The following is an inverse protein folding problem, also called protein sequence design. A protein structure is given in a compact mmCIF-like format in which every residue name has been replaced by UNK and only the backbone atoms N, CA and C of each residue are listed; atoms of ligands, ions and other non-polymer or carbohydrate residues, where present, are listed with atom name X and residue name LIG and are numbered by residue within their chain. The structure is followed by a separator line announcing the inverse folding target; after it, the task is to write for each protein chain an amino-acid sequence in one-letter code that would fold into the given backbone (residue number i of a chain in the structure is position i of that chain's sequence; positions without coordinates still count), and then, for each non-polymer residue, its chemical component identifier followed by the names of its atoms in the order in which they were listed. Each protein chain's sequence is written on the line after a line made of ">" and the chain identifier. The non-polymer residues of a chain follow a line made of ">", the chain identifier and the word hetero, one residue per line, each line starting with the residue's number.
data_IF_331215041026
#
_entry.id   IF_331215041026
#
_cell.length_a   1.000
_cell.length_b   1.000
_cell.length_c   1.000
_cell.angle_alpha   90.00
_cell.angle_beta   90.00
_cell.angle_gamma   90.00
#
_symmetry.space_group_name_H-M   'P 1'
#
loop_
_entity.id
_entity.type
_entity.pdbx_description
1 polymer ?
#
# COMPACT_ATOMS: atom_id res chain seq x y z
N UNK A 1 -22.35 13.54 28.35
CA UNK A 1 -21.31 14.38 27.88
C UNK A 1 -20.36 14.46 28.17
N UNK A 2 -20.02 14.02 26.37
CA UNK A 2 -18.36 13.65 26.26
C UNK A 2 -17.50 15.44 26.67
N UNK A 3 -16.88 15.56 27.59
CA UNK A 3 -15.97 16.54 27.09
C UNK A 3 -14.99 16.69 26.80
N UNK A 4 -14.74 17.05 25.32
CA UNK A 4 -13.63 17.43 24.19
C UNK A 4 -12.89 18.11 24.96
N UNK A 5 -11.22 18.41 25.64
CA UNK A 5 -10.50 18.84 26.29
C UNK A 5 -9.23 18.76 24.88
N UNK A 6 -9.49 20.00 24.56
CA UNK A 6 -8.45 20.61 23.49
C UNK A 6 -6.74 20.16 24.13
N UNK A 7 -6.02 18.85 23.93
CA UNK A 7 -4.83 18.62 24.48
C UNK A 7 -3.93 17.95 23.19
N UNK A 8 -3.14 17.70 24.05
CA UNK A 8 -1.95 17.15 22.87
C UNK A 8 -2.54 15.81 22.34
N UNK A 9 -3.39 15.12 23.60
CA UNK A 9 -3.58 13.72 23.00
C UNK A 9 -4.79 13.66 22.52
N UNK A 10 -6.09 14.74 22.44
CA UNK A 10 -7.13 14.40 21.86
C UNK A 10 -6.37 15.19 20.44
N UNK A 11 -5.74 16.21 20.03
CA UNK A 11 -5.51 16.45 19.00
C UNK A 11 -4.29 15.24 18.20
N UNK A 12 -3.77 14.47 18.47
CA UNK A 12 -2.89 13.27 18.51
C UNK A 12 -3.77 12.50 17.88
N UNK A 13 -5.05 11.99 18.96
CA UNK A 13 -6.30 10.97 18.41
C UNK A 13 -7.06 11.50 17.15
N UNK A 14 -6.84 12.70 17.13
CA UNK A 14 -7.60 13.48 14.83
C UNK A 14 -7.05 13.50 14.35
N UNK A 15 -5.49 13.25 14.51
CA UNK A 15 -4.49 13.20 13.44
C UNK A 15 -4.46 11.50 13.00
N UNK A 16 -4.75 10.57 14.07
CA UNK A 16 -4.77 9.34 13.90
C UNK A 16 -6.43 9.12 12.92
N UNK A 17 -7.57 9.51 12.78
CA UNK A 17 -9.00 9.21 12.03
C UNK A 17 -8.47 10.25 10.81
N UNK A 18 -7.87 11.54 10.87
CA UNK A 18 -7.13 11.99 9.34
C UNK A 18 -6.19 11.06 8.75
N UNK A 19 -5.50 10.70 8.81
CA UNK A 19 -4.68 9.42 8.66
C UNK A 19 -5.47 8.38 7.97
N UNK A 20 -6.75 7.95 8.75
CA UNK A 20 -7.85 7.26 7.77
C UNK A 20 -8.29 7.05 6.69
N UNK A 21 -8.44 8.21 7.18
CA UNK A 21 -9.61 9.15 6.02
C UNK A 21 -8.91 9.23 4.44
N UNK A 22 -7.71 9.93 4.89
CA UNK A 22 -7.03 10.35 4.01
C UNK A 22 -5.97 9.18 3.20
N UNK A 23 -5.97 7.68 3.78
CA UNK A 23 -5.30 6.32 3.11
C UNK A 23 -6.20 5.85 2.27
N UNK A 24 -7.75 6.23 2.99
CA UNK A 24 -8.57 5.51 1.92
C UNK A 24 -9.08 6.66 1.13
N UNK A 25 -9.33 7.75 1.14
CA UNK A 25 -9.97 8.41 0.22
C UNK A 25 -9.06 8.32 -1.37
N UNK A 26 -10.43 8.20 -2.67
CA UNK A 26 -9.48 8.19 -3.57
C UNK A 26 -8.52 9.01 -4.17
N UNK A 27 -7.52 9.09 -4.26
CA UNK A 27 -6.36 9.70 -5.04
C UNK A 27 -6.79 9.26 -6.31
N UNK A 28 -5.79 10.06 -7.45
CA UNK A 28 -5.32 10.13 -8.15
C UNK A 28 -4.14 8.99 -8.43
N UNK A 29 -4.03 7.85 -9.01
CA UNK A 29 -3.04 6.70 -9.24
C UNK A 29 -2.17 7.26 -10.24
N UNK A 30 -0.99 7.46 -10.51
CA UNK A 30 -0.49 7.22 -11.85
C UNK A 30 -0.06 6.04 -12.44
N UNK A 31 -0.52 5.84 -13.67
CA UNK A 31 -0.09 4.20 -13.98
C UNK A 31 0.92 4.21 -13.40
N UNK A 32 1.90 4.41 -13.53
CA UNK A 32 3.42 3.96 -13.70
C UNK A 32 3.35 3.33 -12.06
N UNK A 33 3.01 4.32 -11.24
CA UNK A 33 3.71 3.91 -9.74
C UNK A 33 3.04 2.74 -9.98
N UNK A 34 1.46 2.36 -10.26
CA UNK A 34 1.04 1.04 -9.95
C UNK A 34 1.69 -0.15 -10.78
N UNK A 35 2.03 0.07 -12.14
CA UNK A 35 2.64 -1.15 -13.28
C UNK A 35 4.30 -1.06 -12.22
N UNK A 36 4.85 -0.02 -11.66
CA UNK A 36 6.43 0.00 -11.56
C UNK A 36 6.26 -0.90 -9.97
N UNK A 37 5.57 -0.90 -9.39
CA UNK A 37 5.36 -1.12 -7.85
C UNK A 37 4.79 -2.05 -7.27
N UNK A 38 3.36 -1.98 -6.85
CA UNK A 38 2.60 -3.42 -6.31
C UNK A 38 2.35 -4.17 -7.02
N UNK A 39 2.29 -4.28 -8.45
CA UNK A 39 1.87 -5.08 -9.35
C UNK A 39 3.05 -5.95 -9.66
N UNK A 40 4.10 -5.42 -9.43
CA UNK A 40 5.26 -6.50 -9.54
C UNK A 40 5.84 -7.38 -8.56
N UNK A 41 4.91 -6.98 -7.23
CA UNK A 41 4.89 -8.07 -5.92
C UNK A 41 3.59 -8.60 -6.01
N UNK A 42 2.68 -8.23 -5.73
CA UNK A 42 1.30 -9.00 -6.28
C UNK A 42 1.53 -10.38 -7.07
N UNK A 43 2.24 -9.94 -8.47
CA UNK A 43 2.94 -11.37 -9.24
C UNK A 43 3.32 -12.29 -8.49
N UNK A 44 4.55 -11.97 -7.79
CA UNK A 44 5.54 -12.30 -7.15
C UNK A 44 5.17 -13.45 -6.50
N UNK A 45 4.45 -12.89 -5.33
CA UNK A 45 4.10 -13.44 -3.82
C UNK A 45 2.56 -14.17 -4.43
N UNK A 46 1.78 -13.14 -4.69
CA UNK A 46 0.41 -13.86 -4.55
C UNK A 46 -0.35 -15.14 -5.91
N UNK A 47 0.50 -14.40 -7.16
CA UNK A 47 0.66 -15.35 -8.17
C UNK A 47 -0.40 -14.80 -9.41
N UNK A 48 -0.49 -13.17 -9.42
CA UNK A 48 -1.60 -12.86 -9.84
C UNK A 48 -0.80 -12.47 -11.50
N UNK A 49 -1.59 -12.53 -12.37
CA UNK A 49 -1.54 -12.36 -13.44
C UNK A 49 -1.47 -10.85 -13.96
N UNK A 50 -0.24 -10.67 -14.12
CA UNK A 50 -0.39 -9.35 -14.20
C UNK A 50 1.22 -8.90 -15.42
N UNK A 51 1.30 -7.64 -15.82
CA UNK A 51 2.52 -7.41 -16.70
C UNK A 51 3.56 -6.67 -15.90
N UNK A 52 4.67 -7.87 -15.86
CA UNK A 52 5.44 -7.43 -14.88
C UNK A 52 6.47 -6.64 -16.03
N UNK A 53 7.12 -4.81 -15.40
CA UNK A 53 7.66 -4.25 -16.69
C UNK A 53 9.33 -4.64 -16.72
N UNK A 54 9.84 -4.41 -17.83
CA UNK A 54 10.80 -4.97 -18.25
C UNK A 54 12.15 -4.31 -17.50
N UNK A 55 12.37 -3.48 -16.82
CA UNK A 55 12.99 -2.91 -15.50
C UNK A 55 13.39 -3.55 -14.28
N UNK A 56 12.56 -5.18 -14.23
CA UNK A 56 12.38 -5.99 -13.06
C UNK A 56 12.69 -7.24 -13.76
N UNK A 57 12.68 -7.38 -14.84
CA UNK A 57 13.14 -8.75 -15.84
C UNK A 57 14.46 -8.82 -16.70
N UNK A 58 15.31 -10.05 -17.03
CA UNK A 58 16.51 -10.00 -17.28
C UNK A 58 17.96 -9.56 -16.83
N UNK A 59 17.79 -7.69 -16.81
CA UNK A 59 18.77 -7.05 -16.65
C UNK A 59 17.77 -5.96 -15.82
N UNK A 60 17.65 -6.26 -14.76
CA UNK A 60 16.74 -5.44 -14.19
C UNK A 60 17.59 -3.74 -13.97
N UNK A 61 16.96 -3.02 -14.61
CA UNK A 61 17.20 -1.40 -13.93
C UNK A 61 16.36 -0.89 -12.62
N UNK A 62 15.77 -1.77 -12.04
CA UNK A 62 15.09 -1.33 -10.49
C UNK A 62 15.62 -2.39 -9.80
N UNK A 63 15.92 -1.60 -8.56
CA UNK A 63 15.80 -2.53 -7.15
C UNK A 63 14.10 -3.20 -6.60
N UNK A 64 14.25 -4.32 -6.60
CA UNK A 64 13.35 -4.94 -5.73
C UNK A 64 13.46 -4.53 -4.28
N UNK A 65 14.30 -4.50 -3.72
CA UNK A 65 14.86 -3.82 -2.18
C UNK A 65 13.47 -2.98 -2.10
N UNK A 66 13.35 -1.91 -2.06
CA UNK A 66 12.41 -0.93 -1.65
C UNK A 66 10.89 -1.33 -1.59
N UNK A 67 10.47 -2.16 -2.59
CA UNK A 67 9.75 -2.96 -2.97
C UNK A 67 8.98 -4.21 -2.03
N UNK A 68 9.79 -5.05 -1.66
CA UNK A 68 9.97 -6.03 -0.56
C UNK A 68 9.96 -4.91 0.65
N UNK A 69 10.67 -4.44 0.85
CA UNK A 69 10.33 -3.13 2.32
C UNK A 69 9.05 -3.23 2.75
N UNK A 70 8.41 -2.33 1.36
CA UNK A 70 7.05 -1.53 1.58
C UNK A 70 5.83 -2.23 1.27
N UNK A 71 6.06 -3.31 0.87
CA UNK A 71 4.83 -4.14 0.28
C UNK A 71 4.93 -5.76 1.12
N UNK A 72 5.85 -6.36 0.69
CA UNK A 72 5.77 -7.79 1.17
C UNK A 72 5.48 -8.25 2.87
N UNK A 73 5.47 -7.26 3.70
CA UNK A 73 4.99 -7.81 4.73
C UNK A 73 3.47 -8.03 4.95
N UNK A 74 2.54 -7.09 3.95
CA UNK A 74 1.19 -7.53 3.71
C UNK A 74 0.74 -8.51 3.32
N UNK A 75 1.36 -8.33 1.65
CA UNK A 75 1.19 -9.84 0.72
C UNK A 75 1.56 -10.96 0.84
N UNK A 76 2.88 -10.79 1.95
CA UNK A 76 2.98 -12.70 2.63
C UNK A 76 2.35 -12.71 3.79
N UNK A 77 1.71 -12.00 4.95
CA UNK A 77 0.76 -12.08 5.74
C UNK A 77 -0.81 -12.41 4.45
N UNK A 78 -1.14 -11.96 3.62
CA UNK A 78 -1.95 -12.41 2.86
C UNK A 78 -1.58 -14.12 2.74
N UNK A 79 -0.98 -13.86 2.07
CA UNK A 79 -0.52 -15.63 1.82
C UNK A 79 -0.16 -16.98 2.64
N UNK A 80 0.49 -16.41 3.47
CA UNK A 80 0.46 -16.92 5.21
C UNK A 80 -0.94 -17.47 5.46
N UNK A 81 -1.32 -16.56 5.63
CA UNK A 81 -2.89 -16.83 6.40
C UNK A 81 -4.20 -17.52 5.02
N UNK A 82 -3.76 -17.47 3.96
CA UNK A 82 -4.21 -17.81 2.57
C UNK A 82 -5.94 -17.01 2.89
N UNK A 83 -5.99 -15.40 2.73
CA UNK A 83 -7.14 -14.67 2.83
C UNK A 83 -7.42 -14.42 1.92
N UNK A 84 -8.79 -14.88 1.81
CA UNK A 84 -9.38 -14.55 0.16
C UNK A 84 -9.73 -12.79 -0.05
N UNK A 85 -8.85 -12.09 -0.34
CA UNK A 85 -9.10 -10.79 -0.86
C UNK A 85 -9.75 -10.34 -2.37
N UNK A 86 -10.16 -9.80 -2.42
CA UNK A 86 -10.48 -8.46 -3.63
C UNK A 86 -8.79 -8.30 -4.51
N UNK A 87 -8.59 -7.77 -5.87
CA UNK A 87 -7.29 -6.74 -5.82
C UNK A 87 -7.64 -5.36 -5.54
N UNK A 88 -8.84 -4.94 -5.66
CA UNK A 88 -9.17 -3.77 -4.48
C UNK A 88 -8.92 -3.58 -3.46
N UNK A 89 -8.99 -4.88 -2.49
CA UNK A 89 -9.32 -4.90 -0.81
C UNK A 89 -7.70 -5.07 -0.67
N UNK A 90 -6.85 -5.70 -1.24
CA UNK A 90 -5.73 -5.81 -1.54
C UNK A 90 -4.64 -3.96 -1.71
N UNK A 91 -5.40 -3.88 -2.37
CA UNK A 91 -4.46 -2.06 -2.44
C UNK A 91 -4.77 -1.20 -1.28
N UNK A 92 -6.55 -1.05 -0.84
CA UNK A 92 -6.49 -0.25 0.29
C UNK A 92 -5.85 -0.71 1.12
N UNK A 93 -5.57 -1.76 1.47
CA UNK A 93 -4.80 -2.31 2.71
C UNK A 93 -3.38 -1.94 2.48
N UNK A 94 -3.07 -1.94 1.36
CA UNK A 94 -1.38 -1.38 1.39
C UNK A 94 -1.31 -0.34 1.54
N UNK A 95 -2.35 0.60 1.33
CA UNK A 95 -2.34 2.10 1.34
C UNK A 95 -2.46 2.24 2.83
N UNK A 96 -3.02 1.37 3.65
CA UNK A 96 -2.93 1.55 4.82
C UNK A 96 -1.79 1.82 5.60
N UNK A 97 -0.78 0.51 4.76
CA UNK A 97 0.52 -0.07 5.35
C UNK A 97 1.32 1.35 4.87
N UNK A 98 1.41 1.77 3.92
CA UNK A 98 2.54 2.63 3.56
C UNK A 98 2.39 4.06 3.45
N UNK A 99 0.93 4.04 4.25
CA UNK A 99 0.39 5.60 4.65
C UNK A 99 0.15 6.44 3.22
N UNK A 100 -0.60 7.58 3.41
CA UNK A 100 -0.66 8.42 2.19
C UNK A 100 0.81 8.54 0.97
N UNK A 101 1.86 8.26 1.25
CA UNK A 101 3.56 8.44 0.67
C UNK A 101 3.20 7.99 -0.56
N UNK A 102 2.10 7.02 -0.93
CA UNK A 102 1.84 6.03 -2.42
C UNK A 102 1.39 7.26 -3.29
N UNK A 103 1.40 8.60 -3.44
CA UNK A 103 0.19 9.35 -4.21
C UNK A 103 1.36 10.61 -4.49
N UNK A 104 3.10 10.73 -4.28
CA UNK A 104 3.38 11.36 -4.22
C UNK A 104 4.84 11.95 -4.98
N UNK A 105 5.56 10.41 -5.49
CA UNK A 105 6.77 10.60 -6.30
C UNK A 105 6.68 10.07 -7.97
#
# INVERSE_FOLDING_TARGET
>A
MIKLSFDWRTFYLFTIVFRFVFALSNSYIHPDEHFQSFEVLTSRILGYSTNIPWEFQDSPARSLGPLYLLYAPLLYFIKFFNVNLTPLQIWYLARLQCGVELDSY
#
